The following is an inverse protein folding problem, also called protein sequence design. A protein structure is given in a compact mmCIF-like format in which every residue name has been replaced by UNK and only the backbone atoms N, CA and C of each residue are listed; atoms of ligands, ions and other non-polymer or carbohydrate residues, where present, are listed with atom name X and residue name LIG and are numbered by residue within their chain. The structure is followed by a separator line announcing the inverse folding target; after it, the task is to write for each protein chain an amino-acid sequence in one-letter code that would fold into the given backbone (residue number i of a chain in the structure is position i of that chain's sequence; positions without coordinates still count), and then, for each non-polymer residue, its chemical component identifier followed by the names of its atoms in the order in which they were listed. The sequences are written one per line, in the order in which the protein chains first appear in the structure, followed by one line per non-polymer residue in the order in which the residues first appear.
data_IF_748929509708
#
_entry.id   IF_748929509708
#
_cell.length_a   1.000
_cell.length_b   1.000
_cell.length_c   1.000
_cell.angle_alpha   90.00
_cell.angle_beta   90.00
_cell.angle_gamma   90.00
#
_symmetry.space_group_name_H-M   'P 1'
#
loop_
_entity.id
_entity.type
_entity.pdbx_description
1 polymer ?
#
# COMPACT_ATOMS: atom_id res chain seq x y z
N UNK A 1 7.19 -5.20 -19.10
CA UNK A 1 5.76 -5.60 -18.84
C UNK A 1 6.00 -6.41 -17.25
N UNK A 2 5.41 -5.80 -16.51
CA UNK A 2 5.07 -5.79 -15.11
C UNK A 2 3.96 -7.31 -15.44
N UNK A 3 4.66 -8.64 -15.30
CA UNK A 3 4.24 -9.98 -15.21
C UNK A 3 3.24 -9.95 -13.84
N UNK A 4 1.62 -9.51 -14.09
CA UNK A 4 1.28 -9.48 -12.58
C UNK A 4 1.01 -10.99 -13.04
N UNK A 5 1.42 -11.93 -11.66
CA UNK A 5 1.00 -13.23 -11.50
C UNK A 5 -0.12 -13.68 -11.29
N UNK A 6 -1.30 -14.14 -12.60
CA UNK A 6 -2.27 -14.47 -11.99
C UNK A 6 -2.99 -15.17 -11.08
N UNK A 7 -3.66 -14.97 -10.37
CA UNK A 7 -4.46 -15.45 -9.11
C UNK A 7 -4.59 -16.69 -9.50
N UNK A 8 -4.62 -17.42 -7.88
CA UNK A 8 -4.79 -18.90 -8.16
C UNK A 8 -6.25 -19.13 -7.87
N UNK A 9 -6.75 -19.86 -8.35
CA UNK A 9 -8.34 -20.25 -7.84
C UNK A 9 -8.44 -19.99 -6.37
N UNK A 10 -7.77 -20.68 -5.56
CA UNK A 10 -7.93 -20.62 -4.23
C UNK A 10 -7.91 -18.55 -3.87
N UNK A 11 -6.92 -18.08 -4.20
CA UNK A 11 -7.14 -16.51 -3.99
C UNK A 11 -8.71 -15.96 -4.12
N UNK A 12 -9.02 -16.19 -5.38
CA UNK A 12 -9.97 -15.87 -6.22
C UNK A 12 -11.55 -16.02 -5.36
N UNK A 13 -11.53 -17.58 -4.75
CA UNK A 13 -12.66 -18.27 -4.11
C UNK A 13 -12.44 -17.31 -2.81
N UNK A 14 -11.13 -17.23 -2.15
CA UNK A 14 -11.41 -16.20 -1.23
C UNK A 14 -11.90 -15.03 -0.84
N UNK A 15 -11.15 -14.22 -2.21
CA UNK A 15 -11.91 -12.63 -2.10
C UNK A 15 -12.85 -12.66 -2.43
N UNK A 16 -13.99 -13.58 -2.86
CA UNK A 16 -14.75 -13.18 -3.76
C UNK A 16 -15.94 -13.56 -2.25
N UNK A 17 -15.64 -15.07 -1.41
CA UNK A 17 -16.20 -14.89 -0.61
C UNK A 17 -16.02 -13.76 0.70
N UNK A 18 -15.25 -13.26 0.58
CA UNK A 18 -14.68 -11.95 1.94
C UNK A 18 -15.54 -10.88 1.30
N UNK A 19 -15.49 -10.95 -0.28
CA UNK A 19 -16.45 -9.55 -0.72
C UNK A 19 -17.64 -9.68 -0.60
N UNK A 20 -18.46 -10.85 -0.78
CA UNK A 20 -19.96 -11.53 -0.23
C UNK A 20 -20.14 -11.39 1.37
N UNK A 21 -19.15 -11.33 1.58
CA UNK A 21 -19.57 -11.19 3.53
C UNK A 21 -19.30 -9.95 4.00
N UNK A 22 -18.90 -8.93 3.64
CA UNK A 22 -18.92 -7.60 3.58
C UNK A 22 -19.80 -6.33 2.59
N UNK A 23 -20.18 -6.82 1.77
CA UNK A 23 -21.19 -6.59 0.81
C UNK A 23 -22.48 -5.56 1.59
N UNK A 24 -23.26 -6.36 2.26
CA UNK A 24 -23.80 -5.40 3.08
C UNK A 24 -23.19 -4.75 4.33
N UNK A 25 -22.13 -4.37 4.57
CA UNK A 25 -21.26 -3.89 5.77
C UNK A 25 -21.97 -2.62 5.81
N UNK A 26 -21.87 -1.61 4.75
CA UNK A 26 -22.76 -0.30 4.86
C UNK A 26 -22.15 0.59 5.96
N UNK A 27 -22.98 1.31 6.90
CA UNK A 27 -22.11 2.38 8.01
C UNK A 27 -20.69 1.99 8.29
N UNK A 28 -20.73 0.61 8.70
CA UNK A 28 -19.72 -0.38 9.32
C UNK A 28 -18.39 0.25 8.61
N UNK A 29 -18.47 0.39 7.42
CA UNK A 29 -17.36 1.24 6.71
C UNK A 29 -16.71 2.77 7.31
N UNK A 30 -17.55 3.25 8.13
CA UNK A 30 -17.03 4.30 8.89
C UNK A 30 -16.41 4.55 9.48
N UNK A 31 -16.57 2.90 10.69
CA UNK A 31 -15.81 2.77 11.76
C UNK A 31 -14.54 2.01 11.35
N UNK A 32 -14.22 1.63 10.27
CA UNK A 32 -13.07 1.39 9.90
C UNK A 32 -11.76 1.78 9.24
N UNK A 33 -10.75 1.49 9.73
CA UNK A 33 -8.94 1.95 9.60
C UNK A 33 -8.53 1.20 8.79
N UNK A 34 -8.18 1.70 7.58
CA UNK A 34 -7.40 1.21 6.57
C UNK A 34 -5.58 1.44 6.77
N UNK A 35 -4.71 0.70 6.89
CA UNK A 35 -3.36 0.79 6.92
C UNK A 35 -2.60 0.53 5.97
N UNK A 36 -1.57 0.55 5.29
CA UNK A 36 -0.38 -0.03 4.22
C UNK A 36 0.82 0.33 3.99
N UNK A 37 1.74 -0.67 3.39
CA UNK A 37 3.15 -0.07 3.99
C UNK A 37 3.45 -0.09 1.68
N UNK A 38 3.91 1.50 1.83
CA UNK A 38 4.48 1.25 0.12
C UNK A 38 6.05 1.82 0.46
N UNK A 39 6.45 1.11 -0.51
CA UNK A 39 8.09 1.87 -0.73
C UNK A 39 7.99 2.19 -1.93
N UNK A 40 8.58 3.75 -2.11
CA UNK A 40 8.66 4.46 -2.98
C UNK A 40 10.40 4.54 -3.30
N UNK A 41 10.35 4.19 -4.90
CA UNK A 41 11.93 3.96 -5.22
C UNK A 41 12.39 5.75 -5.58
N UNK A 42 13.66 6.18 -5.28
CA UNK A 42 13.73 7.54 -6.10
C UNK A 42 14.64 7.73 -7.35
N UNK A 43 14.44 6.49 -7.73
CA UNK A 43 14.93 6.65 -9.14
C UNK A 43 14.12 6.72 -10.45
N UNK A 44 12.71 7.02 -10.22
CA UNK A 44 12.24 7.46 -11.32
C UNK A 44 10.90 6.96 -11.06
N UNK A 45 9.89 7.22 -11.81
CA UNK A 45 8.22 6.72 -11.49
C UNK A 45 8.19 4.98 -11.68
N UNK A 46 7.90 4.61 -10.55
CA UNK A 46 7.83 3.22 -10.40
C UNK A 46 7.06 2.13 -10.98
N UNK A 47 6.35 2.92 -11.74
CA UNK A 47 4.96 2.57 -12.86
C UNK A 47 4.30 3.23 -13.99
N UNK A 48 5.36 4.20 -14.49
CA UNK A 48 4.77 5.36 -15.51
C UNK A 48 5.89 5.56 -16.56
N UNK A 49 6.38 4.20 -17.09
CA UNK A 49 7.62 4.57 -18.19
C UNK A 49 6.72 4.45 -19.39
N UNK A 50 6.77 5.85 -19.47
CA UNK A 50 6.13 5.84 -21.03
C UNK A 50 7.58 6.88 -21.62
N UNK A 51 8.03 6.40 -22.90
CA UNK A 51 9.33 6.29 -23.46
C UNK A 51 8.82 6.37 -25.09
N UNK A 52 9.54 7.75 -25.71
CA UNK A 52 9.70 7.84 -27.18
C UNK A 52 10.29 6.51 -27.95
N UNK A 53 9.65 5.81 -28.79
CA UNK A 53 10.01 4.93 -29.49
C UNK A 53 10.36 5.24 -30.82
N UNK A 54 11.02 4.84 -31.39
CA UNK A 54 11.64 4.95 -32.76
C UNK A 54 11.08 3.50 -33.64
N UNK A 55 9.99 3.77 -34.27
CA UNK A 55 9.71 2.05 -34.79
C UNK A 55 10.63 1.43 -35.79
N UNK A 56 11.87 2.24 -35.81
CA UNK A 56 12.85 1.67 -37.56
C UNK A 56 13.47 0.64 -36.41
N UNK A 57 13.74 0.77 -34.96
CA UNK A 57 14.61 0.22 -34.03
C UNK A 57 13.86 -0.96 -33.36
N UNK A 58 14.32 -2.39 -32.86
CA UNK A 58 13.42 -2.77 -31.85
C UNK A 58 13.37 -2.30 -30.58
N UNK A 59 12.18 -2.65 -29.97
CA UNK A 59 11.97 -2.28 -28.48
C UNK A 59 12.96 -2.27 -27.52
N UNK A 60 13.50 -1.29 -27.24
CA UNK A 60 14.55 -1.14 -25.88
C UNK A 60 13.48 -2.01 -24.68
N UNK A 61 14.53 -2.96 -24.24
CA UNK A 61 13.96 -3.39 -22.67
C UNK A 61 14.39 -2.67 -21.53
N UNK A 62 13.43 -2.16 -21.53
CA UNK A 62 13.47 -0.85 -20.22
C UNK A 62 13.15 -1.84 -18.94
N UNK A 63 14.62 -2.26 -18.30
CA UNK A 63 14.49 -2.84 -17.11
C UNK A 63 14.21 -2.37 -15.74
N UNK A 64 12.89 -2.35 -15.30
CA UNK A 64 13.07 -1.94 -13.49
C UNK A 64 14.12 -2.36 -12.88
N UNK A 65 15.19 -1.26 -12.70
CA UNK A 65 16.41 -1.66 -11.94
C UNK A 65 15.90 -1.76 -10.54
N UNK A 66 16.13 -3.34 -10.02
CA UNK A 66 15.15 -3.45 -8.66
C UNK A 66 15.91 -2.68 -7.50
N UNK A 67 17.10 -2.53 -7.93
CA UNK A 67 18.26 -2.20 -7.10
C UNK A 67 18.56 -0.91 -7.72
N UNK A 68 18.15 0.62 -7.48
CA UNK A 68 18.69 1.73 -7.85
C UNK A 68 18.64 2.37 -6.17
N UNK A 69 19.69 3.77 -6.62
CA UNK A 69 20.25 4.40 -5.41
C UNK A 69 19.18 4.86 -4.46
N UNK A 70 18.29 4.90 -4.01
CA UNK A 70 17.44 4.50 -2.69
C UNK A 70 15.92 4.28 -2.55
N UNK A 71 15.47 3.92 -1.64
CA UNK A 71 14.31 3.91 -1.60
C UNK A 71 13.74 4.60 -0.21
N UNK A 72 12.37 5.37 0.06
CA UNK A 72 11.78 5.56 0.97
C UNK A 72 10.68 4.41 1.48
N UNK A 73 10.74 3.49 2.52
CA UNK A 73 9.19 2.95 3.18
C UNK A 73 8.77 3.84 3.69
N UNK A 74 7.17 4.03 3.45
CA UNK A 74 6.09 4.96 4.29
C UNK A 74 4.88 3.84 4.75
N UNK A 75 4.81 4.02 5.53
CA UNK A 75 3.20 3.63 6.56
C UNK A 75 2.60 4.95 6.16
N UNK A 76 1.05 4.28 6.17
CA UNK A 76 -0.24 5.36 5.98
C UNK A 76 -1.14 4.77 6.59
N UNK A 77 -2.08 5.44 7.47
CA UNK A 77 -3.15 4.68 7.90
C UNK A 77 -4.38 5.86 7.44
N UNK A 78 -5.85 5.24 7.12
CA UNK A 78 -6.54 6.28 6.89
C UNK A 78 -7.94 5.79 6.88
N UNK A 79 -9.26 6.45 7.63
CA UNK A 79 -9.81 6.39 7.93
C UNK A 79 -11.49 7.18 7.32
N UNK A 80 -12.69 7.01 7.53
CA UNK A 80 -13.88 7.54 7.18
C UNK A 80 -13.26 9.06 7.68
N UNK A 81 -12.87 9.05 9.16
CA UNK A 81 -12.95 10.37 9.90
C UNK A 81 -11.61 10.99 9.62
N UNK A 82 -10.77 10.96 9.05
CA UNK A 82 -9.43 11.55 8.18
C UNK A 82 -8.43 10.35 8.24
N UNK A 83 -7.63 11.06 8.12
CA UNK A 83 -6.02 9.93 7.62
C UNK A 83 -4.66 9.76 9.22
N UNK A 84 -4.48 9.28 9.41
CA UNK A 84 -3.41 9.20 10.31
C UNK A 84 -1.60 9.80 9.33
N UNK A 85 -1.48 10.25 10.52
CA UNK A 85 0.14 10.81 10.09
C UNK A 85 1.08 9.70 9.45
N UNK A 86 1.47 10.49 8.17
CA UNK A 86 2.53 9.68 7.26
C UNK A 86 3.69 9.28 7.99
N UNK A 87 4.26 8.27 8.64
CA UNK A 87 5.39 7.44 8.50
C UNK A 87 6.46 7.42 7.94
N UNK A 88 7.86 7.92 7.99
CA UNK A 88 8.69 7.38 7.53
C UNK A 88 9.44 6.47 7.93
N UNK A 89 9.89 5.06 7.31
CA UNK A 89 9.87 3.68 7.61
C UNK A 89 11.74 3.62 7.14
N UNK A 90 12.19 3.02 8.14
CA UNK A 90 13.85 2.73 8.13
C UNK A 90 14.15 1.16 7.75
N UNK A 91 15.11 1.23 6.82
CA UNK A 91 15.36 0.26 6.22
C UNK A 91 14.22 -0.59 6.02
N UNK A 92 14.40 -2.13 5.98
CA UNK A 92 13.70 -3.52 5.34
C UNK A 92 12.88 -3.15 6.59
N UNK A 93 11.30 -3.56 6.42
CA UNK A 93 10.01 -3.92 7.64
C UNK A 93 10.12 -5.26 7.68
N UNK A 94 9.85 -5.60 9.60
CA UNK A 94 9.99 -6.93 9.79
C UNK A 94 8.88 -6.84 10.88
N UNK A 95 8.42 -8.28 11.31
CA UNK A 95 7.27 -7.93 11.96
C UNK A 95 7.71 -7.07 13.14
N UNK A 96 8.63 -7.19 14.02
CA UNK A 96 8.83 -6.06 15.17
C UNK A 96 8.79 -4.69 15.10
N UNK A 97 9.15 -4.13 13.91
CA UNK A 97 9.17 -2.93 13.41
C UNK A 97 7.66 -2.70 12.94
N UNK A 98 6.91 -3.76 12.75
CA UNK A 98 5.55 -2.65 12.26
C UNK A 98 4.85 -3.15 13.57
N UNK A 99 5.14 -4.00 14.73
CA UNK A 99 4.43 -3.75 15.75
C UNK A 99 4.35 -2.22 16.44
N UNK A 100 5.71 -1.68 16.21
CA UNK A 100 6.58 -0.66 16.95
C UNK A 100 5.65 0.51 15.84
N UNK A 101 5.61 -0.15 14.68
CA UNK A 101 4.71 1.62 14.02
C UNK A 101 3.23 1.61 14.38
N UNK A 102 2.81 0.47 14.45
CA UNK A 102 1.63 0.31 14.64
C UNK A 102 1.62 1.06 15.79
N UNK A 103 1.95 0.28 17.46
CA UNK A 103 2.16 1.08 18.65
C UNK A 103 2.63 2.44 18.45
N UNK A 104 3.33 3.19 18.08
CA UNK A 104 3.51 4.53 18.06
C UNK A 104 2.86 5.55 16.97
N UNK A 105 1.81 5.02 15.97
CA UNK A 105 1.31 5.93 15.24
C UNK A 105 -0.38 5.31 14.98
N UNK A 106 -0.73 3.97 15.20
CA UNK A 106 -2.01 4.21 14.86
C UNK A 106 -2.55 3.88 16.40
N UNK A 107 -2.45 3.72 17.64
CA UNK A 107 -2.93 3.54 18.78
C UNK A 107 -3.12 5.15 19.69
N UNK A 108 -2.14 5.90 19.37
CA UNK A 108 -2.70 7.91 19.36
C UNK A 108 -3.74 7.96 18.53
N UNK A 109 -3.52 8.01 17.48
CA UNK A 109 -4.65 7.99 15.99
C UNK A 109 -6.37 7.17 16.94
N UNK A 110 -6.23 6.19 17.03
CA UNK A 110 -7.14 5.26 17.38
C UNK A 110 -7.82 6.29 18.51
N UNK A 111 -7.16 6.17 19.75
CA UNK A 111 -7.55 7.02 21.33
C UNK A 111 -8.24 8.18 20.86
N UNK A 112 -7.76 9.09 19.84
CA UNK A 112 -7.98 10.45 19.41
C UNK A 112 -9.24 10.45 18.56
N UNK A 113 -9.67 9.56 18.11
CA UNK A 113 -10.55 9.19 17.71
C UNK A 113 -12.05 8.80 18.22
N UNK A 114 -11.65 7.93 19.38
CA UNK A 114 -12.31 7.75 20.15
C UNK A 114 -12.52 8.88 20.78
N UNK A 115 -12.23 10.21 21.46
CA UNK A 115 -12.11 11.30 22.14
C UNK A 115 -12.88 12.33 21.62
N UNK A 116 -13.22 12.00 20.50
CA UNK A 116 -13.72 13.22 19.22
C UNK A 116 -15.10 12.50 18.74
N UNK A 117 -15.34 11.34 18.95
CA UNK A 117 -16.55 11.08 17.95
C UNK A 117 -17.42 10.57 19.63
N UNK A 118 -17.55 10.26 20.80
CA UNK A 118 -18.40 10.19 21.72
C UNK A 118 -18.71 11.29 22.97
#
# INVERSE_FOLDING_TARGET
MARRLPLSKLHISKRLQWARNHMSYGDKWMAILFSDERKWNLDGPDRNIKYWHDLRKDPGSLFSRQNGVGSVMVWEAFGFNGQVGLAFLDGRQNSPKCIETLENHLMPFAENIKERNW
#
